data_IF_195956243898
#
_entry.id   IF_195956243898
#
_cell.length_a   1.000
_cell.length_b   1.000
_cell.length_c   1.000
_cell.angle_alpha   90.00
_cell.angle_beta   90.00
_cell.angle_gamma   90.00
#
_symmetry.space_group_name_H-M   'P 1'
#
loop_
_entity.id
_entity.type
_entity.pdbx_description
1 polymer ?
#
# COMPACT_ATOMS: atom_id res chain seq x y z
N UNK A 1 14.33 4.99 -0.01
CA UNK A 1 14.24 4.28 -0.86
C UNK A 1 15.28 4.65 -1.96
N UNK A 2 15.38 5.90 -2.75
CA UNK A 2 16.49 5.67 -3.42
C UNK A 2 17.69 6.30 -3.29
N UNK A 3 17.97 6.04 -1.94
CA UNK A 3 19.40 5.91 -1.73
C UNK A 3 19.83 4.17 -1.51
N UNK A 4 19.04 3.64 -1.21
CA UNK A 4 18.38 2.09 -1.42
C UNK A 4 18.51 1.19 -3.19
N UNK A 5 18.97 2.51 -4.05
CA UNK A 5 18.86 2.22 -5.62
C UNK A 5 17.44 2.16 -5.93
N UNK A 6 16.05 2.37 -5.26
CA UNK A 6 15.07 2.66 -6.38
C UNK A 6 14.64 4.00 -7.00
N UNK A 7 14.14 3.95 -8.17
CA UNK A 7 13.50 5.29 -8.37
C UNK A 7 12.32 4.98 -7.87
N UNK A 8 12.01 6.31 -6.92
CA UNK A 8 10.72 6.56 -6.64
C UNK A 8 10.13 7.69 -7.42
N UNK A 9 8.85 7.96 -7.21
CA UNK A 9 7.49 8.88 -7.75
C UNK A 9 7.26 9.04 -6.33
N UNK A 10 6.71 10.19 -6.17
CA UNK A 10 5.82 10.66 -4.49
C UNK A 10 5.33 11.52 -5.31
N UNK A 11 3.78 11.88 -4.93
CA UNK A 11 2.98 12.55 -5.65
C UNK A 11 2.21 14.11 -3.64
N UNK A 12 1.78 14.92 -3.46
CA UNK A 12 1.07 15.65 -3.13
C UNK A 12 -0.21 15.44 -3.81
N UNK A 13 -1.62 14.88 -3.25
CA UNK A 13 -2.86 14.39 -3.47
C UNK A 13 -3.43 15.90 -3.35
N UNK A 14 -4.74 15.58 -4.33
CA UNK A 14 -5.75 17.04 -4.56
C UNK A 14 -6.17 17.45 -2.90
N UNK A 15 -5.72 18.75 -3.16
CA UNK A 15 -6.03 19.52 -1.96
C UNK A 15 -4.99 19.30 -1.21
N UNK A 16 -4.10 18.88 -0.88
CA UNK A 16 -2.51 18.78 -0.16
C UNK A 16 -1.43 19.17 -0.99
N UNK A 17 -0.55 19.71 0.30
CA UNK A 17 0.68 20.50 -0.05
C UNK A 17 0.58 21.36 -1.42
N UNK A 18 1.47 21.36 -2.45
CA UNK A 18 1.01 22.23 -3.54
C UNK A 18 0.21 21.85 -4.44
N UNK A 19 -0.89 20.82 -4.07
CA UNK A 19 -1.70 20.52 -5.45
C UNK A 19 -3.06 21.35 -4.81
N UNK A 20 -3.72 22.05 -5.78
CA UNK A 20 -4.54 22.25 -5.74
C UNK A 20 -6.32 21.63 -5.88
N UNK A 21 -7.52 22.17 -5.89
CA UNK A 21 -8.63 21.44 -5.89
C UNK A 21 -9.23 20.91 -4.51
N UNK A 22 -10.09 19.89 -4.28
CA UNK A 22 -10.35 19.40 -2.79
C UNK A 22 -10.10 17.93 -1.92
N UNK A 23 -9.69 17.70 -1.10
CA UNK A 23 -9.50 16.07 -0.75
C UNK A 23 -10.40 15.36 -1.27
N UNK A 24 -10.70 14.02 -1.71
CA UNK A 24 -11.57 13.03 -1.48
C UNK A 24 -11.04 11.69 -2.21
N UNK A 25 -12.07 10.75 -1.55
CA UNK A 25 -11.46 9.33 -2.34
C UNK A 25 -11.38 9.53 -3.82
N UNK A 26 -12.34 10.02 -4.37
CA UNK A 26 -12.23 10.05 -6.08
C UNK A 26 -11.16 10.85 -6.87
N UNK A 27 -10.73 11.61 -5.91
CA UNK A 27 -9.91 12.56 -6.33
C UNK A 27 -7.97 11.45 -5.92
N UNK A 28 -8.29 11.71 -5.11
CA UNK A 28 -6.93 10.29 -4.51
C UNK A 28 -6.59 9.01 -5.59
N UNK A 29 -7.64 8.63 -6.06
CA UNK A 29 -7.62 7.18 -6.62
C UNK A 29 -7.29 7.54 -8.02
N UNK A 30 -8.44 8.98 -8.67
CA UNK A 30 -7.30 9.52 -10.07
C UNK A 30 -6.00 10.02 -10.25
N UNK A 31 -5.37 10.85 -8.52
CA UNK A 31 -4.34 11.36 -8.70
C UNK A 31 -3.14 10.32 -8.67
N UNK A 32 -3.23 8.91 -8.39
CA UNK A 32 -2.54 8.14 -8.20
C UNK A 32 -2.84 6.96 -9.87
N UNK A 33 -3.76 7.54 -10.63
CA UNK A 33 -3.85 6.46 -12.22
C UNK A 33 -2.91 7.34 -13.15
N UNK A 34 -3.28 8.91 -12.74
CA UNK A 34 -2.02 10.07 -13.30
C UNK A 34 -0.68 9.81 -12.95
N UNK A 35 -0.42 9.29 -11.81
CA UNK A 35 1.16 9.38 -11.90
C UNK A 35 1.52 8.07 -12.33
N UNK A 36 0.51 6.97 -12.44
CA UNK A 36 1.23 5.81 -12.78
C UNK A 36 0.92 5.54 -14.70
N UNK A 37 -0.02 6.39 -15.34
CA UNK A 37 0.32 6.80 -16.59
C UNK A 37 1.42 7.13 -16.91
N UNK A 38 2.08 8.62 -16.16
CA UNK A 38 2.82 9.26 -16.39
C UNK A 38 4.24 8.28 -16.77
N UNK A 39 4.31 7.48 -15.78
CA UNK A 39 5.45 6.90 -15.45
C UNK A 39 5.93 5.61 -16.58
N UNK A 40 4.61 5.32 -17.29
CA UNK A 40 4.48 4.06 -18.08
C UNK A 40 4.62 4.97 -19.27
N UNK A 41 3.53 5.92 -19.79
CA UNK A 41 3.34 6.34 -21.14
C UNK A 41 4.54 7.26 -21.82
N UNK A 42 4.43 8.10 -20.46
CA UNK A 42 5.69 9.54 -20.42
C UNK A 42 7.09 9.51 -20.03
N UNK A 43 7.19 8.44 -19.23
CA UNK A 43 8.75 8.53 -18.92
C UNK A 43 9.49 6.65 -19.55
N UNK A 44 8.13 6.04 -19.72
CA UNK A 44 8.71 5.09 -20.60
C UNK A 44 8.68 3.63 -19.39
N UNK A 45 8.75 4.13 -18.30
CA UNK A 45 8.66 2.80 -17.24
C UNK A 45 8.60 1.84 -17.28
N UNK A 46 8.53 0.38 -18.01
CA UNK A 46 8.16 -0.42 -17.81
C UNK A 46 7.26 -0.99 -16.44
N UNK A 47 5.71 -1.42 -16.70
CA UNK A 47 4.99 -1.90 -15.74
C UNK A 47 5.86 -2.69 -14.60
N UNK A 48 6.32 -3.83 -15.35
CA UNK A 48 6.65 -5.20 -14.07
C UNK A 48 7.89 -4.43 -13.63
N UNK A 49 8.89 -3.15 -13.49
CA UNK A 49 9.29 -2.94 -12.48
C UNK A 49 9.08 -1.74 -11.63
N UNK A 50 7.50 -1.44 -11.75
CA UNK A 50 6.47 -0.20 -11.13
C UNK A 50 6.21 -1.04 -10.11
N UNK A 51 6.54 -1.01 -8.54
CA UNK A 51 6.10 -1.15 -7.29
C UNK A 51 5.32 -0.55 -7.09
N UNK A 52 3.84 -0.94 -6.74
CA UNK A 52 2.86 0.48 -6.08
C UNK A 52 2.95 0.25 -4.69
N UNK A 53 3.30 1.54 -3.80
CA UNK A 53 3.64 1.49 -2.65
C UNK A 53 2.42 2.16 -1.90
N UNK A 54 2.07 1.57 -0.62
CA UNK A 54 0.93 2.37 0.36
C UNK A 54 1.17 2.02 1.33
N UNK A 55 1.07 3.46 1.82
CA UNK A 55 1.20 3.72 3.64
C UNK A 55 0.27 4.69 4.59
N UNK A 56 -0.07 3.29 5.60
CA UNK A 56 -1.59 4.30 6.13
C UNK A 56 -2.85 4.41 4.73
N UNK A 57 -3.35 5.94 4.91
CA UNK A 57 -4.14 6.45 4.09
C UNK A 57 -3.81 6.09 2.36
N UNK A 58 -2.50 5.99 2.19
CA UNK A 58 -1.95 5.56 0.87
C UNK A 58 -2.99 4.70 0.48
N UNK A 59 -2.63 3.36 1.56
CA UNK A 59 -3.09 1.94 1.06
C UNK A 59 -4.32 1.88 0.45
N UNK A 60 -5.29 3.01 0.65
CA UNK A 60 -6.70 3.35 -0.39
C UNK A 60 -6.50 3.25 -1.51
N UNK A 61 -5.40 4.25 -1.99
CA UNK A 61 -5.68 4.19 -3.59
C UNK A 61 -4.76 3.59 -4.29
N UNK A 62 -3.66 2.79 -3.23
CA UNK A 62 -2.99 1.69 -3.77
C UNK A 62 -3.20 0.31 -3.81
N UNK A 63 -4.31 0.05 -3.21
CA UNK A 63 -4.72 -1.25 -3.87
C UNK A 63 -6.16 -0.45 -4.98
N UNK A 64 -6.77 0.84 -4.63
CA UNK A 64 -7.42 0.99 -5.88
C UNK A 64 -7.11 0.69 -7.33
N UNK A 65 -5.89 1.11 -7.57
CA UNK A 65 -4.70 0.95 -8.36
C UNK A 65 -3.94 -0.46 -9.29
N UNK A 66 -4.01 -0.84 -7.77
CA UNK A 66 -3.16 -2.66 -8.16
C UNK A 66 -4.99 -3.03 -8.99
N UNK A 67 -5.62 -2.93 -8.57
CA UNK A 67 -6.92 -3.58 -8.61
C UNK A 67 -7.28 -3.61 -10.17
N UNK A 68 -6.45 -2.60 -10.76
CA UNK A 68 -6.64 -1.97 -12.75
C UNK A 68 -5.51 -2.14 -13.45
N UNK A 69 -4.10 -2.18 -13.03
CA UNK A 69 -3.33 -2.23 -13.96
C UNK A 69 -2.21 -3.44 -13.51
N UNK A 70 -1.22 -3.34 -14.63
CA UNK A 70 0.02 -4.07 -14.02
C UNK A 70 1.12 -3.58 -13.39
N UNK A 71 1.63 -4.28 -12.62
CA UNK A 71 2.76 -3.54 -11.73
C UNK A 71 3.54 -5.50 -11.19
N UNK A 72 4.56 -4.77 -11.15
CA UNK A 72 5.53 -6.33 -10.60
C UNK A 72 4.87 -6.70 -8.52
N UNK A 73 4.51 -5.52 -8.00
CA UNK A 73 4.38 -6.03 -7.13
C UNK A 73 3.42 -4.53 -5.90
N UNK A 74 2.25 -5.30 -4.77
CA UNK A 74 2.23 -4.28 -4.40
C UNK A 74 2.69 -4.74 -3.04
N UNK A 75 2.72 -3.17 -2.37
CA UNK A 75 3.58 -3.20 -0.78
C UNK A 75 2.79 -2.11 -0.16
N UNK A 76 2.09 -2.96 1.27
CA UNK A 76 1.54 -1.83 2.12
C UNK A 76 1.64 -1.75 3.65
N UNK A 77 1.97 -0.14 3.78
CA UNK A 77 2.67 -0.44 5.02
C UNK A 77 1.73 0.47 6.29
N UNK A 78 1.43 -0.46 6.86
CA UNK A 78 0.14 0.08 8.14
C UNK A 78 -0.84 0.00 7.50
N UNK A 79 -1.42 -1.08 6.48
CA UNK A 79 -2.56 -0.88 5.96
C UNK A 79 -3.87 -1.20 6.77
N UNK A 80 -5.21 -0.26 6.48
CA UNK A 80 -6.26 -0.37 7.01
C UNK A 80 -7.55 -1.26 6.50
N UNK A 81 -8.27 -2.00 6.60
CA UNK A 81 -9.23 -2.67 6.10
C UNK A 81 -10.18 -1.38 5.23
N UNK A 82 -10.48 -0.68 5.86
CA UNK A 82 -11.29 0.73 4.98
C UNK A 82 -11.26 1.63 6.53
N UNK A 83 -11.32 2.71 5.95
CA UNK A 83 -11.35 4.07 6.92
C UNK A 83 -12.30 4.04 8.36
N UNK A 84 -13.77 3.78 7.88
CA UNK A 84 -14.79 3.67 9.41
C UNK A 84 -13.85 2.36 10.31
N UNK A 85 -13.32 1.04 9.49
CA UNK A 85 -12.87 0.02 10.19
C UNK A 85 -11.99 1.25 11.16
N UNK A 86 -10.86 1.70 11.12
CA UNK A 86 -9.95 2.51 11.88
C UNK A 86 -10.72 2.71 13.34
N UNK A 87 -12.00 3.24 13.36
CA UNK A 87 -12.95 4.21 14.34
C UNK A 87 -13.83 2.63 14.76
N UNK A 88 -13.93 1.77 14.25
CA UNK A 88 -14.61 0.61 14.54
C UNK A 88 -16.22 0.44 14.54
N UNK A 89 -16.40 1.44 13.39
CA UNK A 89 -17.32 1.78 12.46
C UNK A 89 -17.54 1.23 11.16
N UNK A 90 -16.78 0.48 10.65
CA UNK A 90 -16.86 -0.09 9.46
C UNK A 90 -18.08 -1.32 8.89
N UNK A 91 -19.12 -1.21 9.77
CA UNK A 91 -20.27 -1.46 9.61
C UNK A 91 -21.03 -0.61 8.73
N UNK A 92 -21.06 0.65 8.67
CA UNK A 92 -21.96 1.83 8.23
C UNK A 92 -21.88 1.73 6.70
N UNK A 93 -23.05 2.39 6.18
CA UNK A 93 -23.11 2.36 4.63
C UNK A 93 -22.27 3.75 4.33
N UNK A 94 -21.50 3.45 3.27
CA UNK A 94 -20.76 4.71 2.62
C UNK A 94 -19.06 4.75 3.13
N UNK A 95 -18.90 3.75 3.59
CA UNK A 95 -17.38 3.61 4.22
C UNK A 95 -16.47 3.65 3.22
N UNK A 96 -15.30 4.25 2.71
CA UNK A 96 -14.65 4.84 2.19
C UNK A 96 -12.78 3.85 2.20
N UNK A 97 -12.45 3.79 0.92
CA UNK A 97 -11.25 3.06 0.71
C UNK A 97 -11.11 1.23 1.61
N UNK A 98 -12.34 0.68 1.13
CA UNK A 98 -12.67 -0.44 1.38
C UNK A 98 -11.03 -1.48 0.84
N UNK A 99 -10.47 -1.26 1.55
CA UNK A 99 -9.33 -1.80 0.92
C UNK A 99 -9.41 -3.57 1.12
N UNK A 100 -10.17 -4.34 1.86
CA UNK A 100 -10.83 -5.53 2.52
C UNK A 100 -10.91 -6.11 0.99
N UNK A 101 -11.71 -5.11 0.26
CA UNK A 101 -13.03 -5.48 -1.05
C UNK A 101 -11.91 -5.47 -2.43
N UNK A 102 -10.70 -5.05 -1.52
CA UNK A 102 -10.01 -4.64 -3.03
C UNK A 102 -9.11 -6.05 -3.27
N UNK A 103 -8.19 -6.04 -2.03
CA UNK A 103 -7.18 -7.31 -1.67
C UNK A 103 -7.91 -8.49 -2.45
N UNK A 104 -8.81 -8.78 -2.15
CA UNK A 104 -9.60 -10.28 -2.48
C UNK A 104 -10.05 -10.18 -4.48
N UNK A 105 -9.41 -8.89 -5.02
CA UNK A 105 -9.21 -9.21 -6.45
C UNK A 105 -8.26 -8.82 -7.15
N UNK A 106 -7.05 -8.50 -6.38
CA UNK A 106 -5.72 -8.30 -6.71
C UNK A 106 -5.08 -9.90 -6.88
N UNK A 107 -4.29 -9.84 -8.10
CA UNK A 107 -3.73 -10.87 -8.62
C UNK A 107 -2.02 -10.65 -8.20
N UNK A 108 -1.48 -9.49 -7.95
CA UNK A 108 -0.30 -9.29 -8.10
C UNK A 108 0.13 -9.69 -6.34
N UNK A 109 1.70 -9.82 -6.43
CA UNK A 109 2.35 -10.21 -4.83
C UNK A 109 1.97 -8.87 -4.59
N UNK A 110 1.49 -9.31 -3.03
CA UNK A 110 0.86 -8.43 -1.85
C UNK A 110 2.03 -8.75 -0.81
N UNK A 111 2.72 -7.66 -0.32
CA UNK A 111 4.07 -7.62 0.70
C UNK A 111 2.86 -6.83 1.93
N UNK A 112 2.21 -6.91 3.08
CA UNK A 112 2.08 -6.26 4.11
C UNK A 112 3.44 -6.01 5.01
N UNK A 113 3.46 -4.84 5.57
CA UNK A 113 4.78 -4.21 6.75
C UNK A 113 3.52 -3.67 8.28
N UNK A 114 3.18 -4.38 9.12
CA UNK A 114 2.44 -3.85 10.24
C UNK A 114 3.44 -3.94 11.54
N UNK A 115 3.04 -3.25 12.75
CA UNK A 115 3.29 -3.35 13.86
C UNK A 115 2.55 -3.78 14.69
N UNK A 116 3.00 -4.63 15.47
CA UNK A 116 2.27 -4.99 16.77
C UNK A 116 1.93 -4.63 17.93
N UNK A 117 2.38 -3.30 17.82
CA UNK A 117 2.06 -2.22 18.83
C UNK A 117 1.38 -0.75 18.05
N UNK A 118 1.23 -0.76 16.79
CA UNK A 118 0.19 0.14 15.84
C UNK A 118 -1.18 0.27 16.89
N UNK A 119 -1.04 1.99 17.38
CA UNK A 119 -1.82 2.46 17.92
C UNK A 119 -3.23 2.71 17.05
N UNK A 120 -2.97 3.32 15.92
CA UNK A 120 -3.32 4.21 15.26
C UNK A 120 -4.28 3.72 13.90
N UNK A 121 -3.60 2.33 13.50
CA UNK A 121 -4.30 2.13 12.53
C UNK A 121 -3.96 0.06 13.37
N UNK A 122 -4.98 -0.39 14.31
CA UNK A 122 -4.58 -2.23 14.98
C UNK A 122 -4.02 -3.11 13.67
N UNK A 123 -3.09 -3.95 14.31
CA UNK A 123 -1.98 -5.02 13.42
C UNK A 123 -3.21 -5.85 13.19
N UNK A 124 -4.66 -6.11 13.98
CA UNK A 124 -5.73 -6.79 13.27
C UNK A 124 -6.02 -6.61 11.60
N UNK A 125 -5.86 -5.19 11.47
CA UNK A 125 -6.19 -4.94 9.74
C UNK A 125 -5.43 -5.21 8.81
N UNK A 126 -3.89 -5.24 9.19
CA UNK A 126 -2.68 -6.41 8.31
C UNK A 126 -3.16 -7.57 8.54
N UNK A 127 -3.47 -8.01 9.16
CA UNK A 127 -3.86 -9.73 9.41
C UNK A 127 -5.09 -9.91 8.96
N UNK A 128 -6.18 -8.87 8.61
CA UNK A 128 -7.30 -9.47 8.09
C UNK A 128 -7.14 -9.26 6.22
N UNK A 129 -6.32 -8.19 5.69
CA UNK A 129 -6.27 -8.11 4.35
C UNK A 129 -5.31 -9.07 3.83
N UNK A 130 -3.87 -9.69 4.96
CA UNK A 130 -3.30 -11.14 4.60
C UNK A 130 -4.30 -11.75 4.27
N UNK A 131 -4.82 -12.37 5.13
CA UNK A 131 -5.82 -13.33 4.91
C UNK A 131 -7.07 -13.33 3.86
N UNK A 132 -7.34 -12.15 3.51
CA UNK A 132 -8.29 -11.78 2.41
C UNK A 132 -7.75 -11.69 0.97
N UNK A 133 -6.93 -11.43 0.75
CA UNK A 133 -6.00 -11.31 -0.15
C UNK A 133 -5.68 -12.60 -0.94
N UNK A 134 -6.48 -13.09 -2.41
CA UNK A 134 -6.07 -13.19 -3.61
C UNK A 134 -4.70 -13.80 -4.20
N UNK A 135 -4.01 -13.24 -4.16
CA UNK A 135 -2.55 -13.56 -5.38
C UNK A 135 -1.52 -13.70 -4.29
N UNK A 136 -0.45 -14.13 -4.51
CA UNK A 136 0.87 -14.07 -3.99
C UNK A 136 1.07 -13.47 -2.62
N UNK A 137 1.16 -13.29 -1.03
CA UNK A 137 0.82 -12.79 -0.38
C UNK A 137 2.45 -13.05 0.87
N UNK A 138 2.62 -12.04 1.33
CA UNK A 138 3.43 -12.10 2.68
C UNK A 138 3.27 -10.75 3.86
N UNK A 139 2.86 -11.62 4.87
CA UNK A 139 3.02 -10.48 6.08
C UNK A 139 4.70 -10.36 6.53
N UNK A 140 4.81 -8.59 6.63
CA UNK A 140 6.10 -8.92 7.53
C UNK A 140 5.05 -8.10 8.83
N UNK A 141 5.60 -8.78 10.19
CA UNK A 141 5.22 -8.55 11.51
C UNK A 141 6.25 -7.74 12.16
N UNK A 142 6.44 -6.95 12.37
CA UNK A 142 7.11 -5.73 12.87
C UNK A 142 7.15 -5.79 14.56
N UNK A 143 7.37 -6.58 15.33
CA UNK A 143 7.42 -6.81 16.17
C UNK A 143 7.64 -5.49 17.19
N UNK A 144 6.60 -4.80 18.23
CA UNK A 144 6.78 -3.79 18.68
C UNK A 144 7.30 -2.60 18.04
N UNK A 145 6.70 -2.72 17.08
CA UNK A 145 6.41 -1.34 15.97
C UNK A 145 5.02 -0.70 15.92
N UNK A 146 5.23 0.83 16.31
CA UNK A 146 4.12 1.83 16.01
C UNK A 146 3.70 1.37 14.55
N UNK A 147 2.77 3.36 14.64
CA UNK A 147 2.22 3.34 13.28
C UNK A 147 3.22 4.13 12.58
N UNK A 148 4.51 5.01 13.32
CA UNK A 148 5.29 5.97 12.80
C UNK A 148 6.78 4.85 12.46
N UNK A 149 7.14 4.40 12.80
CA UNK A 149 8.84 3.59 13.73
C UNK A 149 8.64 2.50 12.98
N UNK A 150 8.12 2.00 12.11
CA UNK A 150 8.49 0.62 11.71
C UNK A 150 9.77 0.48 10.79
N UNK A 151 9.96 1.32 10.20
CA UNK A 151 11.57 1.01 9.25
C UNK A 151 12.04 1.49 10.22
N UNK A 152 12.66 2.38 11.51
CA UNK A 152 12.94 2.09 12.52
C UNK A 152 13.19 1.21 13.78
N UNK A 153 12.42 0.74 13.86
CA UNK A 153 12.18 -0.72 14.67
C UNK A 153 12.56 -2.07 13.70
N UNK A 154 11.96 -2.00 12.51
CA UNK A 154 12.60 -3.10 11.84
C UNK A 154 14.39 -2.59 11.38
N UNK A 155 14.95 -1.34 11.29
CA UNK A 155 16.37 -1.45 10.77
C UNK A 155 16.73 -1.64 9.65
N UNK A 156 17.95 -2.69 9.47
CA UNK A 156 18.22 -3.38 8.18
C UNK A 156 16.96 -4.63 7.70
N UNK A 157 16.15 -5.05 8.54
CA UNK A 157 15.61 -6.58 8.03
C UNK A 157 14.16 -6.01 7.51
N UNK A 158 13.87 -4.49 7.33
CA UNK A 158 12.95 -3.64 6.58
C UNK A 158 13.60 -4.01 5.11
N UNK A 159 14.29 -3.27 4.70
CA UNK A 159 15.23 -3.57 3.53
C UNK A 159 15.53 -4.67 2.94
N UNK A 160 15.86 -6.28 3.88
CA UNK A 160 16.17 -7.40 3.73
C UNK A 160 14.70 -8.01 3.15
N UNK A 161 13.87 -7.63 3.95
CA UNK A 161 12.59 -8.28 3.94
C UNK A 161 12.08 -7.55 2.17
N UNK A 162 11.82 -6.45 2.43
CA UNK A 162 11.61 -5.84 0.71
C UNK A 162 12.31 -6.61 -0.40
N UNK A 163 13.54 -6.21 -0.18
CA UNK A 163 14.44 -7.01 -1.38
C UNK A 163 14.10 -8.27 -1.90
N UNK A 164 13.86 -9.24 -0.41
CA UNK A 164 13.63 -10.65 -0.99
C UNK A 164 12.46 -10.86 -1.54
N UNK A 165 11.50 -9.97 -1.13
CA UNK A 165 10.25 -10.40 -1.43
C UNK A 165 9.98 -9.70 -3.19
N UNK A 166 10.61 -8.62 -3.79
CA UNK A 166 11.28 -8.28 -5.16
C UNK A 166 11.36 -8.72 -5.81
N UNK A 167 12.43 -9.88 -5.20
CA UNK A 167 13.50 -10.53 -5.59
C UNK A 167 12.64 -12.14 -6.38
N UNK A 168 11.51 -12.65 -5.73
CA UNK A 168 10.95 -13.70 -6.02
C UNK A 168 9.63 -13.12 -5.49
N UNK A 169 8.42 -12.40 -5.84
CA UNK A 169 7.20 -11.59 -5.82
C UNK A 169 5.71 -13.05 -5.55
N UNK A 170 6.60 -14.18 -6.22
CA UNK A 170 5.30 -15.09 -6.90
C UNK A 170 5.22 -15.86 -5.78
N UNK A 171 6.47 -16.25 -4.77
CA UNK A 171 6.30 -17.11 -3.45
C UNK A 171 5.40 -16.81 -2.18
N UNK A 172 4.45 -18.12 -2.56
CA UNK A 172 3.28 -18.58 -1.82
C UNK A 172 4.24 -18.61 -0.31
N UNK A 173 4.23 -17.85 0.73
CA UNK A 173 4.68 -18.10 2.48
C UNK A 173 3.84 -18.33 2.89
#
# INVERSE_FOLDING_TARGET
>A
YAERGYGVAAYDYEGYGQSGGEPSEAAACRDIERVWRYLVEERGVPPESIVIYGRSVGSGPSCFLAEKVPARALVLEAPFKSTFSVVGMGWLPFDRFRNIDRVAKIDLPLLIIHGTRDTVVPYSHGEALFEAAAGPKRLYTVEGGGHNNLLFKAGERYWETLREFLASPERKE
#
